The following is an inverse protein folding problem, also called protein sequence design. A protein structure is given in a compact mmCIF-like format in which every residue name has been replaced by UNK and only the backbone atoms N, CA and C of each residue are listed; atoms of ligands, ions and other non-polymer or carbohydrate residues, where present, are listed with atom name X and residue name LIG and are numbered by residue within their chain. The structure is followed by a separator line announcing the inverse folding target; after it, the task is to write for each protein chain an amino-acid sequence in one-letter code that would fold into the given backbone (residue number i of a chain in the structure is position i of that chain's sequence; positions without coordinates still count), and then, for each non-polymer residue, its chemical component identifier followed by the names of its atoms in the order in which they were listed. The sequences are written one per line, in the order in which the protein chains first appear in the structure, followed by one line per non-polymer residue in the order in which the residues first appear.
data_IF_101040553558
#
_entry.id   IF_101040553558
#
_cell.length_a   1.000
_cell.length_b   1.000
_cell.length_c   1.000
_cell.angle_alpha   90.00
_cell.angle_beta   90.00
_cell.angle_gamma   90.00
#
_symmetry.space_group_name_H-M   'P 1'
#
loop_
_entity.id
_entity.type
_entity.pdbx_description
1 polymer ?
#
# COMPACT_ATOMS: atom_id res chain seq x y z
N UNK A 1 14.50 12.37 15.42
CA UNK A 1 12.73 12.60 15.70
C UNK A 1 12.24 11.15 15.54
N UNK A 2 11.36 10.66 16.50
CA UNK A 2 10.39 10.13 16.63
C UNK A 2 8.97 10.18 15.61
N UNK A 3 8.89 9.46 14.80
CA UNK A 3 7.35 9.72 14.36
C UNK A 3 6.70 9.38 14.87
N UNK A 4 4.92 9.89 15.51
CA UNK A 4 4.10 8.93 15.73
C UNK A 4 3.37 7.66 15.14
N UNK A 5 3.20 6.88 16.26
CA UNK A 5 2.60 5.46 15.56
C UNK A 5 0.85 5.41 15.87
N UNK A 6 0.45 5.07 14.67
CA UNK A 6 -1.51 5.03 14.53
C UNK A 6 -1.40 4.20 14.17
N UNK A 7 -2.33 3.53 15.04
CA UNK A 7 -2.78 1.87 15.14
C UNK A 7 -3.08 1.51 13.97
N UNK A 8 -3.79 2.69 13.39
CA UNK A 8 -4.41 1.88 12.09
C UNK A 8 -3.92 2.42 10.78
N UNK A 9 -2.77 2.86 10.70
CA UNK A 9 -1.75 2.94 10.15
C UNK A 9 -0.45 2.04 10.03
N UNK A 10 -0.41 1.11 11.12
CA UNK A 10 0.71 0.24 11.24
C UNK A 10 1.09 -0.74 10.03
N UNK A 11 0.67 -0.89 9.24
CA UNK A 11 0.21 -1.46 7.93
C UNK A 11 1.59 -0.86 7.22
N UNK A 12 0.94 0.43 6.82
CA UNK A 12 1.78 1.30 6.16
C UNK A 12 3.56 1.96 6.65
N UNK A 13 3.28 1.98 8.20
CA UNK A 13 3.92 2.79 8.86
C UNK A 13 5.38 1.40 9.28
N UNK A 14 4.84 0.55 9.48
CA UNK A 14 5.52 -1.15 9.31
C UNK A 14 6.39 -1.34 8.26
N UNK A 15 6.01 -1.04 7.09
CA UNK A 15 6.72 -1.59 5.70
C UNK A 15 8.30 -1.00 6.31
N UNK A 16 9.06 -1.79 5.51
CA UNK A 16 10.80 -1.59 5.71
C UNK A 16 11.43 -2.43 4.86
N UNK A 17 12.81 -2.13 4.31
CA UNK A 17 13.39 -2.53 2.88
C UNK A 17 13.21 -1.92 1.92
N UNK A 18 14.09 -2.70 0.89
CA UNK A 18 13.82 -1.87 -0.58
C UNK A 18 12.60 -2.37 -1.14
N UNK A 19 11.94 -1.33 -2.18
CA UNK A 19 10.87 -1.36 -2.56
C UNK A 19 9.57 -0.69 -2.07
N UNK A 20 9.93 0.02 -0.83
CA UNK A 20 8.92 -0.13 0.11
C UNK A 20 7.73 0.74 -1.08
N UNK A 21 8.21 1.84 -1.75
CA UNK A 21 7.22 2.80 -2.32
C UNK A 21 5.92 1.81 -2.84
N UNK A 22 6.68 0.41 -3.64
CA UNK A 22 5.75 -0.56 -4.57
C UNK A 22 4.99 -1.75 -3.06
N UNK A 23 5.55 -1.58 -2.27
CA UNK A 23 4.77 -2.49 -1.23
C UNK A 23 4.09 -1.59 -0.22
N UNK A 24 4.24 -0.50 0.08
CA UNK A 24 3.31 0.64 0.23
C UNK A 24 1.75 0.80 -0.64
N UNK A 25 2.04 0.48 -1.72
CA UNK A 25 0.97 0.73 -2.74
C UNK A 25 0.19 -0.62 -2.75
N UNK A 26 1.25 -1.96 -2.76
CA UNK A 26 0.34 -3.08 -2.76
C UNK A 26 -0.76 -2.95 -1.28
N UNK A 27 -0.12 -2.41 -0.28
CA UNK A 27 -0.84 -2.19 1.34
C UNK A 27 -1.94 -1.68 1.29
N UNK A 28 -1.69 -0.11 0.32
CA UNK A 28 -3.02 0.36 0.31
C UNK A 28 -4.32 -0.53 -0.34
N UNK A 29 -3.92 -0.71 -1.80
CA UNK A 29 -4.95 -1.70 -2.18
C UNK A 29 -5.44 -2.86 -1.78
N UNK A 30 -4.35 -3.47 -0.76
CA UNK A 30 -5.09 -4.62 0.02
C UNK A 30 -6.10 -3.94 1.56
N UNK A 31 -5.70 -2.47 1.65
CA UNK A 31 -6.67 -2.74 2.70
C UNK A 31 -7.99 -1.73 2.79
N UNK A 32 -8.19 -1.68 0.92
CA UNK A 32 -9.34 -1.36 0.55
C UNK A 32 -10.37 -2.13 0.62
N UNK A 33 -11.32 -1.44 1.90
CA UNK A 33 -11.93 -2.57 1.84
C UNK A 33 -12.43 -4.01 2.45
N UNK A 34 -11.07 -4.19 3.00
CA UNK A 34 -10.61 -5.07 4.41
C UNK A 34 -10.33 -4.96 5.27
N UNK A 35 -10.49 -5.72 6.19
CA UNK A 35 -10.06 -5.66 8.01
C UNK A 35 -8.60 -5.40 7.72
N UNK A 36 -8.11 -3.97 8.29
CA UNK A 36 -6.30 -4.21 8.73
C UNK A 36 -6.00 -5.36 9.11
N UNK A 37 -6.49 -6.30 10.36
CA UNK A 37 -5.80 -7.38 11.08
C UNK A 37 -5.75 -8.38 9.82
N UNK A 38 -6.45 -8.56 8.58
CA UNK A 38 -6.35 -9.73 7.54
C UNK A 38 -4.93 -9.34 6.71
N UNK A 39 -4.99 -7.39 6.18
CA UNK A 39 -4.13 -7.47 5.31
C UNK A 39 -2.34 -7.62 6.25
N UNK A 40 -2.42 -7.36 8.03
CA UNK A 40 -1.42 -7.47 8.65
C UNK A 40 -0.51 -9.21 8.67
N UNK A 41 -1.45 -9.90 8.19
CA UNK A 41 -1.40 -11.25 8.35
C UNK A 41 -0.86 -12.09 7.00
N UNK A 42 -1.40 -11.41 6.14
CA UNK A 42 -1.34 -11.41 4.28
C UNK A 42 -0.26 -11.04 3.87
N UNK A 43 -0.23 -9.81 4.05
CA UNK A 43 1.18 -8.47 3.46
C UNK A 43 2.98 -9.50 3.75
N UNK A 44 2.89 -9.68 4.60
CA UNK A 44 4.52 -10.40 5.08
C UNK A 44 4.80 -12.02 4.30
N UNK A 45 3.87 -12.35 4.18
CA UNK A 45 3.74 -13.65 3.18
C UNK A 45 3.74 -13.60 1.46
N UNK A 46 2.72 -12.53 1.39
CA UNK A 46 2.67 -11.75 -0.14
C UNK A 46 4.32 -11.40 -0.71
N UNK A 47 4.89 -10.45 0.32
CA UNK A 47 6.42 -9.99 0.24
C UNK A 47 7.58 -10.52 0.31
N UNK A 48 7.23 -11.84 1.04
CA UNK A 48 8.22 -13.50 1.35
C UNK A 48 8.12 -13.67 -0.17
N UNK A 49 7.16 -13.92 -0.55
CA UNK A 49 6.97 -14.89 -1.63
C UNK A 49 7.49 -13.99 -3.16
N UNK A 50 6.99 -12.26 -3.25
CA UNK A 50 7.43 -11.91 -4.38
C UNK A 50 7.69 -10.84 -3.65
N UNK A 51 9.20 -10.12 -3.29
CA UNK A 51 10.13 -9.52 -2.80
C UNK A 51 10.05 -8.13 -3.29
N UNK A 52 9.55 -8.15 -4.75
CA UNK A 52 10.23 -6.95 -5.28
C UNK A 52 8.60 -6.88 -6.69
N UNK A 53 8.92 -6.12 -7.31
CA UNK A 53 7.52 -5.75 -8.31
C UNK A 53 7.64 -6.81 -9.72
N UNK A 54 8.97 -7.04 -9.92
CA UNK A 54 9.14 -7.41 -10.98
C UNK A 54 8.99 -9.29 -10.68
N UNK A 55 9.38 -9.93 -9.41
CA UNK A 55 9.06 -11.36 -8.79
C UNK A 55 7.14 -10.97 -8.71
N UNK A 56 7.07 -10.20 -8.75
CA UNK A 56 5.39 -10.02 -8.50
C UNK A 56 4.64 -10.65 -9.64
N UNK A 57 5.11 -9.74 -11.18
CA UNK A 57 4.62 -9.97 -12.15
C UNK A 57 5.39 -11.38 -13.16
N UNK A 58 6.81 -12.07 -12.76
CA UNK A 58 7.13 -13.61 -12.85
C UNK A 58 5.82 -14.25 -12.37
N UNK A 59 5.35 -14.11 -11.32
CA UNK A 59 4.61 -15.38 -10.22
C UNK A 59 2.93 -15.46 -11.26
N UNK A 60 2.52 -16.99 -10.60
CA UNK A 60 1.16 -16.75 -11.35
C UNK A 60 0.14 -16.41 -10.67
N UNK A 61 -0.75 -15.44 -11.90
CA UNK A 61 -1.85 -14.79 -11.19
C UNK A 61 -3.09 -16.34 -10.31
N UNK A 62 -2.99 -17.45 -10.24
CA UNK A 62 -3.82 -18.60 -9.88
C UNK A 62 -3.48 -18.33 -8.14
N UNK A 63 -1.76 -18.48 -8.14
CA UNK A 63 -1.29 -18.40 -7.02
C UNK A 63 -1.11 -17.34 -6.06
N UNK A 64 -1.27 -16.17 -6.60
CA UNK A 64 -1.35 -14.59 -5.98
C UNK A 64 -2.83 -14.39 -5.80
N UNK A 65 -3.78 -15.18 -6.34
CA UNK A 65 -5.46 -14.76 -5.94
C UNK A 65 -5.57 -15.85 -4.80
N UNK A 66 -5.11 -17.15 -4.80
CA UNK A 66 -4.79 -18.04 -3.87
C UNK A 66 -4.57 -17.48 -2.16
N UNK A 67 -3.33 -16.68 -2.20
CA UNK A 67 -2.88 -15.95 -0.96
C UNK A 67 -3.66 -15.00 -0.70
N UNK A 68 -4.48 -14.24 -1.88
CA UNK A 68 -5.57 -13.12 -1.69
C UNK A 68 -6.67 -13.24 -1.25
N UNK A 69 -7.20 -14.91 -1.15
CA UNK A 69 -8.38 -15.06 -0.78
C UNK A 69 -9.13 -14.46 0.67
N UNK A 70 -8.56 -14.61 1.59
CA UNK A 70 -8.45 -13.92 2.86
C UNK A 70 -9.36 -12.65 2.82
N UNK A 71 -8.85 -11.71 1.77
CA UNK A 71 -8.79 -10.10 2.01
C UNK A 71 -10.27 -9.99 1.21
N UNK A 72 -11.11 -11.17 0.60
CA UNK A 72 -11.90 -10.97 -0.58
C UNK A 72 -11.49 -10.18 -1.57
N UNK A 73 -12.47 -10.23 -2.77
CA UNK A 73 -12.73 -9.72 -3.79
C UNK A 73 -10.95 -10.00 -4.70
N UNK A 74 -10.73 -10.91 -4.23
CA UNK A 74 -9.24 -11.76 -4.75
C UNK A 74 -9.23 -11.64 -6.11
N UNK A 75 -10.31 -12.08 -7.08
CA UNK A 75 -9.91 -12.01 -8.59
C UNK A 75 -9.47 -10.59 -9.17
N UNK A 76 -10.37 -9.64 -8.68
CA UNK A 76 -10.09 -8.33 -9.18
C UNK A 76 -9.00 -7.91 -8.61
N UNK A 77 -9.03 -7.97 -7.42
CA UNK A 77 -7.75 -7.55 -6.12
C UNK A 77 -6.82 -8.05 -6.63
N UNK A 78 -6.26 -9.39 -7.26
CA UNK A 78 -4.53 -9.77 -7.60
C UNK A 78 -4.65 -8.91 -9.14
N UNK A 79 -5.62 -9.07 -9.91
CA UNK A 79 -5.57 -8.16 -11.49
C UNK A 79 -5.36 -6.66 -11.44
N UNK A 80 -5.73 -6.03 -10.08
CA UNK A 80 -5.31 -4.47 -10.20
C UNK A 80 -3.86 -4.86 -9.78
N UNK A 81 -3.74 -5.03 -8.38
CA UNK A 81 -2.06 -5.29 -8.25
C UNK A 81 -1.07 -5.69 -9.20
N UNK A 82 -1.36 -6.48 -10.47
CA UNK A 82 -0.58 -6.87 -11.55
C UNK A 82 -0.32 -5.49 -11.96
N UNK A 83 -2.06 -4.91 -12.54
CA UNK A 83 -1.45 -3.70 -13.50
C UNK A 83 -0.97 -2.68 -12.75
N UNK A 84 -1.55 -2.68 -11.45
CA UNK A 84 -0.33 -1.15 -11.12
C UNK A 84 1.28 -1.55 -10.65
N UNK A 85 1.53 -3.08 -10.33
CA UNK A 85 3.00 -3.34 -10.88
C UNK A 85 3.72 -3.20 -12.34
N UNK A 86 2.71 -3.45 -13.07
CA UNK A 86 3.27 -3.09 -14.17
C UNK A 86 3.56 -1.56 -14.42
N UNK A 87 2.56 -0.55 -14.32
CA UNK A 87 2.71 0.55 -14.18
C UNK A 87 4.02 1.37 -13.46
N UNK A 88 4.35 0.83 -12.20
CA UNK A 88 4.94 1.16 -11.45
C UNK A 88 6.65 0.64 -12.09
N UNK A 89 6.80 0.04 -12.66
CA UNK A 89 8.12 -0.14 -13.55
C UNK A 89 8.34 1.04 -14.05
N UNK A 90 7.66 1.47 -14.43
CA UNK A 90 7.95 2.59 -15.49
C UNK A 90 7.33 4.08 -14.87
N UNK A 91 7.15 4.29 -13.66
CA UNK A 91 6.29 5.57 -13.04
C UNK A 91 7.42 5.92 -13.03
N UNK A 92 6.95 7.77 -12.40
CA UNK A 92 8.15 8.50 -12.07
C UNK A 92 8.19 9.22 -10.58
N UNK A 93 7.35 8.26 -10.17
CA UNK A 93 7.35 8.90 -8.90
C UNK A 93 7.01 10.10 -8.14
N UNK A 94 5.91 10.65 -9.04
CA UNK A 94 5.63 12.20 -8.78
C UNK A 94 4.60 12.18 -8.15
N UNK A 95 3.35 11.32 -8.91
CA UNK A 95 2.12 11.40 -8.74
C UNK A 95 1.29 9.95 -8.90
N UNK A 96 1.06 9.67 -7.28
CA UNK A 96 0.79 8.27 -6.93
C UNK A 96 -0.70 8.31 -7.51
N UNK A 97 -1.49 8.67 -7.75
CA UNK A 97 -2.55 8.77 -8.57
C UNK A 97 -2.59 8.00 -9.89
N UNK A 98 -1.63 8.13 -10.11
CA UNK A 98 -1.64 7.92 -11.70
C UNK A 98 -1.39 6.09 -11.94
N UNK A 99 -1.22 6.07 -10.76
CA UNK A 99 -1.04 4.50 -10.48
C UNK A 99 -2.57 3.28 -10.24
N UNK A 100 -2.75 2.35 -11.24
CA UNK A 100 -3.74 1.62 -11.66
C UNK A 100 -4.39 1.51 -9.77
N UNK A 101 -5.22 1.99 -9.52
CA UNK A 101 -6.04 0.91 -8.15
C UNK A 101 -5.60 2.16 -7.04
N UNK A 102 -4.97 3.28 -7.00
CA UNK A 102 -4.62 4.28 -6.52
C UNK A 102 -5.37 5.65 -6.00
N UNK A 103 -6.38 5.88 -5.05
CA UNK A 103 -7.11 6.76 -5.15
C UNK A 103 -6.54 7.98 -4.09
N UNK A 104 -7.44 8.88 -4.09
CA UNK A 104 -7.13 9.84 -2.90
C UNK A 104 -5.87 9.49 -1.62
N UNK A 105 -6.89 8.13 -0.89
CA UNK A 105 -6.40 7.93 0.45
C UNK A 105 -4.71 7.56 0.10
N UNK A 106 -4.94 6.73 -1.10
CA UNK A 106 -3.52 6.00 -1.38
C UNK A 106 -2.37 7.23 -1.68
N UNK A 107 -2.71 8.01 -2.34
CA UNK A 107 -1.81 9.49 -2.95
C UNK A 107 -1.73 10.02 -1.57
N UNK A 108 -2.83 10.39 -0.55
CA UNK A 108 -2.47 11.53 0.19
C UNK A 108 -1.29 10.48 1.24
N UNK A 109 -1.70 9.36 1.53
CA UNK A 109 -0.55 8.28 2.51
C UNK A 109 0.76 8.11 1.76
N UNK A 110 0.68 8.09 0.65
CA UNK A 110 2.18 8.06 -0.14
C UNK A 110 2.88 9.47 0.02
N UNK A 111 2.57 10.63 -0.15
CA UNK A 111 2.95 11.95 0.42
C UNK A 111 3.26 12.18 1.54
N UNK A 112 2.22 11.67 2.52
CA UNK A 112 2.70 11.89 3.94
C UNK A 112 3.71 10.80 4.73
N UNK A 113 4.04 9.97 3.79
CA UNK A 113 4.83 8.83 4.68
C UNK A 113 6.18 8.51 3.68
N UNK A 114 6.08 9.36 1.98
CA UNK A 114 7.63 8.76 1.59
C UNK A 114 7.81 10.10 0.79
N UNK A 115 7.16 11.74 0.84
CA UNK A 115 7.48 12.76 0.60
C UNK A 115 7.64 13.69 1.28
N UNK A 116 7.33 13.60 2.93
CA UNK A 116 7.32 14.63 3.94
C UNK A 116 6.55 15.45 3.25
N UNK A 117 5.59 14.98 2.92
CA UNK A 117 4.26 16.09 2.23
C UNK A 117 2.98 15.90 2.92
N UNK A 118 2.50 17.17 3.51
CA UNK A 118 1.21 16.94 3.71
C UNK A 118 0.06 17.43 3.39
N UNK A 119 -0.82 16.76 2.53
CA UNK A 119 -1.38 17.28 1.31
C UNK A 119 -2.25 17.94 1.86
N UNK A 120 -3.21 18.90 1.25
CA UNK A 120 -4.31 19.94 1.36
C UNK A 120 -5.79 18.70 1.48
N UNK A 121 -6.73 19.39 2.36
CA UNK A 121 -7.68 18.80 1.84
C UNK A 121 -7.51 17.17 2.43
N UNK A 122 -6.86 16.42 3.62
CA UNK A 122 -6.72 14.81 3.99
C UNK A 122 -8.04 14.97 4.30
N UNK A 123 -8.50 13.66 4.04
CA UNK A 123 -10.02 13.24 4.16
C UNK A 123 -9.70 12.54 5.53
N UNK A 124 -9.18 11.33 4.55
CA UNK A 124 -9.12 9.76 5.85
C UNK A 124 -8.75 10.34 7.50
N UNK A 125 -9.27 9.78 7.97
CA UNK A 125 -9.42 9.87 9.90
C UNK A 125 -8.50 9.74 10.73
N UNK A 126 -7.85 8.84 9.94
CA UNK A 126 -6.44 7.96 10.21
C UNK A 126 -5.19 8.78 10.21
N UNK A 127 -5.18 9.41 8.84
CA UNK A 127 -4.00 9.79 8.68
C UNK A 127 -4.21 11.39 8.80
N UNK A 128 -5.44 11.87 9.08
CA UNK A 128 -5.44 13.28 10.19
C UNK A 128 -4.86 13.35 11.45
N UNK A 129 -5.39 12.10 12.01
CA UNK A 129 -4.51 11.66 13.93
C UNK A 129 -3.15 11.39 14.10
N UNK A 130 -2.44 10.89 12.02
CA UNK A 130 -0.79 11.09 12.20
C UNK A 130 -0.52 12.40 12.11
N UNK A 131 -1.12 13.28 10.92
CA UNK A 131 -0.84 14.91 11.02
C UNK A 131 -0.82 15.21 12.51
N UNK A 132 -1.65 15.51 13.36
CA UNK A 132 -1.96 15.90 14.42
C UNK A 132 -1.07 15.52 15.26
N UNK A 133 -0.58 14.57 15.57
CA UNK A 133 0.36 13.92 16.28
C UNK A 133 1.70 14.68 15.80
N UNK A 134 1.91 14.48 14.07
CA UNK A 134 3.58 15.36 13.92
C UNK A 134 4.11 16.59 14.59
N UNK A 135 2.25 17.53 14.35
CA UNK A 135 2.41 18.47 15.26
C UNK A 135 2.58 18.76 16.14
N UNK A 136 2.80 18.03 17.49
CA UNK A 136 2.68 18.54 18.77
C UNK A 136 4.42 17.53 19.19
#
# INVERSE_FOLDING_TARGET
MIKPMVEHLMVQQQIRGPHREWKHMVAVMCLNLTYRKHVKIILPRLFKRYPNPRAYLRGRLKTQQEMLKPLGMWEVRSKRIRRMTEQYLSWDKKEASDLHGIGKYGSDSYQIFFMNNIPANVQDKELRKYIDKLAQ
#
